data_IF_868486850860
#
_entry.id   IF_868486850860
#
_cell.length_a   1.000
_cell.length_b   1.000
_cell.length_c   1.000
_cell.angle_alpha   90.00
_cell.angle_beta   90.00
_cell.angle_gamma   90.00
#
_symmetry.space_group_name_H-M   'P 1'
#
loop_
_entity.id
_entity.type
_entity.pdbx_description
1 polymer ?
#
# COMPACT_ATOMS: atom_id res chain seq x y z
N UNK A 1 -11.15 12.68 1.84
CA UNK A 1 -11.20 11.66 3.12
C UNK A 1 -9.89 10.75 2.35
N UNK A 2 -8.60 10.63 2.28
CA UNK A 2 -7.73 9.67 1.62
C UNK A 2 -7.76 8.20 1.81
N UNK A 3 -7.72 8.07 0.43
CA UNK A 3 -7.85 6.46 0.40
C UNK A 3 -6.24 6.17 0.46
N UNK A 4 -6.09 4.82 0.80
CA UNK A 4 -4.45 4.07 0.41
C UNK A 4 -4.54 2.82 -0.41
N UNK A 5 -4.20 2.55 -1.14
CA UNK A 5 -4.29 1.32 -1.89
C UNK A 5 -2.62 0.69 -1.99
N UNK A 6 -2.78 -0.60 -1.15
CA UNK A 6 -1.61 -1.58 -1.04
C UNK A 6 -1.79 -2.92 -1.80
N UNK A 7 -0.80 -3.18 -2.24
CA UNK A 7 -0.10 -4.30 -3.07
C UNK A 7 0.07 -5.09 -1.66
N UNK A 8 -0.35 -5.80 -1.49
CA UNK A 8 -0.75 -6.36 0.19
C UNK A 8 0.37 -7.90 0.11
N UNK A 9 0.43 -8.30 -1.37
CA UNK A 9 1.34 -9.31 -1.41
C UNK A 9 2.63 -9.34 -1.45
N UNK A 10 2.90 -8.06 -2.53
CA UNK A 10 4.36 -7.43 -2.56
C UNK A 10 4.84 -6.83 -1.13
N UNK A 11 4.43 -6.37 -0.06
CA UNK A 11 4.10 -5.70 1.47
C UNK A 11 4.55 -6.62 2.01
N UNK A 12 5.81 -6.65 2.95
CA UNK A 12 6.01 -7.38 3.89
C UNK A 12 5.40 -7.11 5.62
N UNK A 13 5.22 -8.02 6.08
CA UNK A 13 4.45 -8.41 7.03
C UNK A 13 4.41 -6.73 8.20
N UNK A 14 5.81 -6.88 8.63
CA UNK A 14 5.84 -5.36 9.40
C UNK A 14 5.77 -4.43 8.96
N UNK A 15 5.81 -4.03 7.96
CA UNK A 15 5.24 -2.67 7.02
C UNK A 15 3.77 -2.60 6.63
N UNK A 16 3.01 -3.92 6.91
CA UNK A 16 1.23 -4.07 6.86
C UNK A 16 0.89 -3.74 8.38
N UNK A 17 1.88 -3.43 9.34
CA UNK A 17 1.50 -3.50 10.54
C UNK A 17 1.47 -1.95 11.06
N UNK A 18 2.73 -1.52 10.27
CA UNK A 18 2.77 0.10 10.46
C UNK A 18 1.57 1.08 9.69
N UNK A 19 1.32 0.16 8.40
CA UNK A 19 -0.02 0.78 7.67
C UNK A 19 -1.37 0.62 8.51
N UNK A 20 -1.46 -0.37 8.79
CA UNK A 20 -2.44 -0.89 9.42
C UNK A 20 -2.88 -0.23 11.04
N UNK A 21 -1.83 0.04 11.74
CA UNK A 21 -2.01 0.69 13.17
C UNK A 21 -2.37 2.53 12.72
N UNK A 22 -1.02 3.02 11.56
CA UNK A 22 -1.70 4.39 11.02
C UNK A 22 -3.53 4.40 10.09
N UNK A 23 -4.27 3.38 9.98
CA UNK A 23 -5.48 3.52 9.14
C UNK A 23 -6.09 3.57 10.45
N UNK A 24 -5.71 2.64 11.48
CA UNK A 24 -6.71 2.29 12.61
C UNK A 24 -6.65 3.67 13.52
N UNK A 25 -5.50 3.97 13.49
CA UNK A 25 -5.36 5.26 14.85
C UNK A 25 -6.14 6.36 13.76
N UNK A 26 -6.59 7.10 12.77
CA UNK A 26 -6.68 7.78 11.83
C UNK A 26 -8.30 7.18 10.89
N UNK A 27 -8.58 6.64 10.90
CA UNK A 27 -9.80 5.97 10.69
C UNK A 27 -10.04 6.21 9.30
N UNK A 28 -9.42 5.82 8.79
CA UNK A 28 -8.10 5.89 6.89
C UNK A 28 -9.35 4.32 5.92
N UNK A 29 -9.64 5.44 4.94
CA UNK A 29 -9.82 4.21 3.93
C UNK A 29 -8.51 3.28 3.55
N UNK A 30 -8.72 2.26 3.58
CA UNK A 30 -7.53 1.29 2.79
C UNK A 30 -8.31 -0.10 2.16
N UNK A 31 -7.39 0.00 1.31
CA UNK A 31 -7.85 -1.09 0.36
C UNK A 31 -5.96 -1.92 0.24
N UNK A 32 -6.27 -3.13 0.50
CA UNK A 32 -5.28 -4.20 1.21
C UNK A 32 -5.64 -5.19 -0.31
N UNK A 33 -4.71 -5.19 -0.97
CA UNK A 33 -4.87 -6.32 -2.32
C UNK A 33 -4.14 -7.08 -2.46
N UNK A 34 -4.69 -8.76 -2.82
CA UNK A 34 -3.82 -9.65 -2.92
C UNK A 34 -4.34 -10.98 -3.54
N UNK A 35 -3.86 -12.15 -3.84
CA UNK A 35 -4.36 -13.29 -4.57
C UNK A 35 -4.97 -14.20 -3.74
N UNK A 36 -4.68 -13.63 -1.86
CA UNK A 36 -4.73 -14.50 -1.09
C UNK A 36 -5.65 -13.95 0.15
N UNK A 37 -6.22 -14.51 1.18
CA UNK A 37 -6.74 -13.60 2.48
C UNK A 37 -4.91 -13.32 3.38
N UNK A 38 -5.23 -12.21 4.22
CA UNK A 38 -4.01 -12.46 4.89
C UNK A 38 -4.25 -12.00 6.05
N UNK A 39 -4.19 -12.88 6.94
CA UNK A 39 -4.67 -13.05 8.21
C UNK A 39 -4.68 -12.42 9.33
N UNK A 40 -3.45 -11.19 9.00
CA UNK A 40 -3.02 -10.08 9.87
C UNK A 40 -4.11 -9.04 9.57
N UNK A 41 -4.26 -9.00 7.92
CA UNK A 41 -5.36 -7.62 7.49
C UNK A 41 -6.64 -7.75 8.22
N UNK A 42 -7.29 -8.93 8.02
CA UNK A 42 -8.45 -9.72 8.95
C UNK A 42 -8.70 -8.88 9.83
N UNK A 43 -7.69 -9.31 11.29
CA UNK A 43 -7.39 -9.56 11.98
C UNK A 43 -7.51 -7.73 12.72
N UNK A 44 -7.01 -7.30 11.95
CA UNK A 44 -6.98 -5.67 12.36
C UNK A 44 -8.53 -4.92 11.71
N UNK A 45 -9.19 -5.59 11.17
CA UNK A 45 -10.32 -5.04 10.57
C UNK A 45 -11.38 -5.58 11.88
N UNK A 46 -11.10 -6.78 11.86
CA UNK A 46 -12.27 -7.25 12.83
C UNK A 46 -11.70 -6.56 14.50
N UNK A 47 -10.94 -6.55 15.23
CA UNK A 47 -10.26 -5.95 16.08
C UNK A 47 -10.50 -4.27 15.89
N UNK A 48 -10.64 -3.65 14.93
CA UNK A 48 -10.70 -2.05 14.89
C UNK A 48 -12.54 -2.33 14.90
N UNK A 49 -13.21 -2.94 14.07
CA UNK A 49 -14.70 -2.84 13.95
C UNK A 49 -15.18 -3.32 15.23
N UNK A 50 -14.78 -3.82 16.53
CA UNK A 50 -14.75 -4.29 17.53
C UNK A 50 -14.44 -3.02 18.46
N UNK A 51 -13.59 -2.29 18.40
CA UNK A 51 -13.53 -1.13 18.68
C UNK A 51 -14.48 0.16 18.43
N UNK A 52 -14.49 0.47 17.30
CA UNK A 52 -15.48 1.20 17.08
C UNK A 52 -16.89 0.88 17.09
N UNK A 53 -17.39 -0.19 17.63
CA UNK A 53 -19.07 -0.49 18.07
C UNK A 53 -18.83 -0.11 19.40
N UNK A 54 -17.35 -0.53 20.37
CA UNK A 54 -17.77 -0.57 21.93
C UNK A 54 -17.91 1.17 22.22
N UNK A 55 -17.35 2.12 20.99
CA UNK A 55 -17.39 3.62 21.33
C UNK A 55 -19.02 4.00 20.97
N UNK A 56 -19.86 2.88 20.82
CA UNK A 56 -21.01 3.56 20.47
C UNK A 56 -22.00 3.15 21.63
N UNK A 57 -22.83 3.84 22.12
CA UNK A 57 -23.81 3.47 22.77
C UNK A 57 -25.32 2.93 22.63
N UNK A 58 -25.95 3.49 21.55
CA UNK A 58 -27.03 2.63 21.08
C UNK A 58 -26.49 1.28 20.25
N UNK A 59 -27.59 -0.03 20.62
CA UNK A 59 -27.36 -1.35 20.00
C UNK A 59 -27.47 -1.21 18.83
N UNK A 60 -28.73 -0.40 18.04
CA UNK A 60 -28.94 -0.56 16.79
C UNK A 60 -27.85 0.01 15.95
N UNK A 61 -27.15 1.24 16.78
CA UNK A 61 -26.13 1.99 15.32
C UNK A 61 -24.84 0.53 15.30
N UNK A 62 -24.38 0.42 16.61
CA UNK A 62 -23.16 -1.09 16.45
C UNK A 62 -23.21 -1.80 15.28
N UNK A 63 -24.45 -2.42 14.73
CA UNK A 63 -24.42 -3.44 13.82
C UNK A 63 -23.99 -2.84 12.22
N UNK A 64 -24.41 -1.14 12.24
CA UNK A 64 -23.57 -0.84 10.82
C UNK A 64 -22.58 -0.33 10.58
N UNK A 65 -21.99 -0.49 11.44
CA UNK A 65 -20.54 0.22 12.27
C UNK A 65 -19.50 -0.98 11.92
N UNK A 66 -18.55 -0.63 10.77
CA UNK A 66 -17.73 -1.36 10.20
C UNK A 66 -15.98 -0.23 9.88
N UNK A 67 -15.01 -1.41 10.45
CA UNK A 67 -13.82 -0.56 9.91
C UNK A 67 -13.43 0.34 8.72
N UNK A 68 -12.58 0.82 8.04
CA UNK A 68 -12.68 1.28 7.15
C UNK A 68 -11.54 0.54 6.41
N UNK A 69 -10.90 -0.63 6.85
CA UNK A 69 -9.92 -1.68 6.09
C UNK A 69 -11.00 -2.56 5.56
N UNK A 70 -10.11 -2.89 4.32
CA UNK A 70 -10.64 -3.26 3.27
C UNK A 70 -9.71 -4.42 2.72
N UNK A 71 -10.65 -5.92 3.04
CA UNK A 71 -9.19 -6.80 2.08
C UNK A 71 -10.15 -7.29 0.79
N UNK A 72 -9.08 -6.88 -0.52
CA UNK A 72 -9.74 -7.47 -1.44
C UNK A 72 -8.68 -8.85 -1.94
N UNK A 73 -9.59 -9.72 -2.30
CA UNK A 73 -8.94 -10.71 -2.91
C UNK A 73 -9.02 -11.01 -4.28
N UNK A 74 -8.24 -10.98 -4.92
CA UNK A 74 -7.95 -10.84 -6.55
C UNK A 74 -8.22 -12.69 -7.25
N UNK A 75 -8.26 -12.86 -7.90
CA UNK A 75 -7.76 -14.16 -8.79
C UNK A 75 -6.78 -14.48 -8.47
N UNK A 76 -6.07 -15.36 -8.30
CA UNK A 76 -4.64 -15.83 -8.56
C UNK A 76 -4.31 -15.95 -9.83
N UNK A 77 -3.36 -15.14 -10.93
CA UNK A 77 -2.69 -14.90 -11.67
C UNK A 77 -2.00 -13.74 -11.53
N UNK A 78 -0.94 -13.78 -12.83
CA UNK A 78 -0.20 -12.22 -12.78
C UNK A 78 -1.02 -10.80 -13.01
N UNK A 79 -0.42 -10.26 -11.92
CA UNK A 79 -1.31 -8.39 -12.26
C UNK A 79 -2.69 -8.67 -12.01
N UNK A 80 -3.16 -9.30 -11.48
CA UNK A 80 -4.28 -9.31 -11.10
C UNK A 80 -5.01 -8.41 -9.76
N UNK A 81 -3.76 -8.60 -9.04
CA UNK A 81 -3.68 -7.32 -8.32
C UNK A 81 -3.56 -5.86 -8.80
N UNK A 82 -2.15 -5.50 -9.12
CA UNK A 82 -2.42 -4.35 -10.03
C UNK A 82 -3.09 -3.97 -10.80
N UNK A 83 -3.73 -4.68 -11.49
CA UNK A 83 -4.87 -4.35 -12.29
C UNK A 83 -6.47 -3.66 -11.41
N UNK A 84 -6.72 -4.77 -10.50
CA UNK A 84 -7.25 -3.96 -9.22
C UNK A 84 -6.70 -2.29 -8.68
N UNK A 85 -5.64 -2.61 -8.45
CA UNK A 85 -5.21 -0.94 -7.98
C UNK A 85 -5.56 0.00 -8.59
N UNK A 86 -5.40 -0.35 -10.17
CA UNK A 86 -5.00 0.37 -11.55
C UNK A 86 -6.26 1.00 -11.54
N UNK A 87 -7.40 0.27 -11.59
CA UNK A 87 -8.49 0.46 -12.08
C UNK A 87 -9.33 0.99 -10.78
N UNK A 88 -9.07 1.02 -9.95
CA UNK A 88 -9.92 1.48 -8.58
C UNK A 88 -8.94 2.93 -7.79
N UNK A 89 -7.73 3.20 -7.89
CA UNK A 89 -6.97 4.13 -7.34
C UNK A 89 -7.77 5.54 -7.91
N UNK A 90 -8.17 6.55 -7.34
CA UNK A 90 -8.39 7.57 -7.25
C UNK A 90 -7.14 8.97 -7.58
N UNK A 91 -6.83 9.63 -8.04
CA UNK A 91 -6.28 10.66 -7.58
C UNK A 91 -6.46 11.32 -6.33
N UNK A 92 -4.93 12.14 -5.84
CA UNK A 92 -5.06 12.33 -4.33
C UNK A 92 -5.24 10.87 -3.56
N UNK A 93 -4.97 10.09 -3.91
CA UNK A 93 -4.68 8.70 -3.37
C UNK A 93 -3.24 8.62 -2.54
N UNK A 94 -2.96 7.60 -1.77
CA UNK A 94 -1.53 7.08 -1.69
C UNK A 94 -1.12 5.48 -2.04
N UNK A 95 -0.65 5.30 -2.55
CA UNK A 95 -0.41 4.06 -3.20
C UNK A 95 1.17 3.24 -2.60
N UNK A 96 0.86 1.64 -1.87
CA UNK A 96 2.24 0.85 -1.52
C UNK A 96 2.48 -0.24 -2.74
N UNK A 97 3.56 0.02 -3.56
CA UNK A 97 3.85 -1.09 -3.93
C UNK A 97 5.70 -1.30 -4.29
N UNK A 98 6.18 -2.36 -4.38
CA UNK A 98 7.54 -2.71 -5.15
C UNK A 98 7.98 -2.89 -6.43
N UNK A 99 6.59 -2.84 -6.94
CA UNK A 99 6.31 -3.20 -8.58
C UNK A 99 6.68 -1.84 -9.24
N UNK A 100 7.76 -1.53 -9.69
CA UNK A 100 8.35 -0.42 -10.84
C UNK A 100 6.81 0.32 -11.65
N UNK A 101 6.54 -0.89 -12.69
CA UNK A 101 5.13 -0.88 -13.37
C UNK A 101 3.98 -0.58 -12.87
N UNK A 102 3.61 -1.04 -12.21
CA UNK A 102 2.85 -0.48 -11.19
C UNK A 102 2.71 1.20 -10.87
N UNK A 103 3.84 1.07 -10.25
CA UNK A 103 4.51 2.40 -9.58
C UNK A 103 3.91 3.47 -11.01
N UNK A 104 4.27 3.33 -11.77
CA UNK A 104 4.53 3.96 -12.96
C UNK A 104 3.22 4.79 -13.57
N UNK A 105 2.80 3.31 -13.73
CA UNK A 105 1.00 3.71 -13.89
C UNK A 105 0.11 4.56 -12.83
N UNK A 106 0.62 4.30 -11.66
CA UNK A 106 -0.20 5.36 -10.80
C UNK A 106 0.13 6.40 -10.49
N UNK A 107 1.15 6.78 -10.71
CA UNK A 107 2.15 8.04 -10.51
C UNK A 107 1.45 9.01 -11.79
N UNK A 108 1.38 8.55 -12.63
CA UNK A 108 0.87 8.94 -14.28
C UNK A 108 -0.55 9.03 -13.91
N UNK A 109 -1.24 8.47 -13.07
CA UNK A 109 -3.18 8.55 -12.47
C UNK A 109 -2.79 9.90 -11.29
N UNK A 110 -1.53 10.84 -11.22
CA UNK A 110 -1.34 11.34 -10.23
C UNK A 110 -1.46 11.67 -8.74
N UNK A 111 -1.23 9.56 -8.30
CA UNK A 111 -1.06 8.96 -6.82
C UNK A 111 0.08 8.96 -6.50
N UNK A 112 0.30 9.25 -5.43
CA UNK A 112 1.31 9.61 -4.40
C UNK A 112 1.79 7.92 -4.25
N UNK A 113 3.17 7.54 -4.81
CA UNK A 113 3.39 5.77 -4.51
C UNK A 113 4.61 5.73 -3.54
N UNK A 114 4.59 4.90 -3.01
CA UNK A 114 5.79 4.51 -2.38
C UNK A 114 6.04 2.82 -2.13
N UNK A 115 7.39 2.65 -2.06
CA UNK A 115 7.91 1.51 -1.96
C UNK A 115 8.12 0.73 -0.17
N UNK A 116 8.77 -0.33 -0.11
CA UNK A 116 8.61 -1.05 0.86
C UNK A 116 10.33 -0.77 1.38
N UNK A 117 10.87 0.14 1.02
CA UNK A 117 12.01 1.02 1.18
C UNK A 117 11.85 2.53 1.76
N UNK A 118 10.58 2.64 1.42
CA UNK A 118 10.64 4.57 1.87
C UNK A 118 11.12 5.79 0.73
N UNK A 119 11.15 4.62 -0.10
CA UNK A 119 11.54 5.81 -2.09
C UNK A 119 10.02 5.91 -2.17
N UNK A 120 9.97 7.62 -2.51
CA UNK A 120 8.51 7.93 -3.04
C UNK A 120 8.73 7.59 -4.57
N UNK A 121 7.96 7.47 -5.45
CA UNK A 121 7.73 7.49 -6.68
C UNK A 121 7.09 8.84 -6.84
N UNK A 122 7.36 9.69 -8.22
CA UNK A 122 6.41 10.79 -8.74
C UNK A 122 7.30 11.19 -9.70
N UNK A 123 6.47 12.24 -10.58
CA UNK A 123 6.56 11.91 -11.92
C UNK A 123 7.62 12.68 -12.93
N UNK A 124 8.52 12.81 -11.50
CA UNK A 124 9.63 13.70 -12.02
C UNK A 124 10.95 12.52 -11.97
N UNK A 125 10.27 11.14 -11.19
CA UNK A 125 11.86 10.34 -10.56
C UNK A 125 11.59 9.16 -11.22
N UNK A 126 9.81 9.07 -11.70
CA UNK A 126 9.67 7.56 -12.32
C UNK A 126 9.84 6.66 -13.15
N UNK A 127 9.93 7.94 -14.30
CA UNK A 127 10.61 7.55 -15.64
C UNK A 127 12.50 6.94 -15.64
N UNK A 128 13.05 7.77 -14.88
CA UNK A 128 14.98 7.22 -14.58
C UNK A 128 14.53 5.52 -14.03
N UNK A 129 13.48 5.42 -12.72
CA UNK A 129 13.52 4.25 -12.13
C UNK A 129 13.31 3.64 -13.00
N UNK A 130 11.79 3.12 -13.97
CA UNK A 130 11.45 1.98 -14.93
C UNK A 130 12.75 2.12 -15.81
N UNK A 131 13.73 3.05 -16.07
CA UNK A 131 14.68 2.37 -17.63
C UNK A 131 16.01 2.15 -16.76
N UNK A 132 16.27 2.05 -15.32
CA UNK A 132 16.93 1.50 -14.89
C UNK A 132 16.81 -0.23 -14.37
N UNK A 133 15.28 -0.05 -14.01
CA UNK A 133 14.51 -1.55 -14.17
C UNK A 133 14.63 -2.23 -15.47
N UNK A 134 14.11 -1.55 -16.83
CA UNK A 134 14.86 -1.97 -17.64
C UNK A 134 16.09 -2.61 -18.54
N UNK A 135 16.67 -1.99 -17.70
CA UNK A 135 18.30 -2.30 -17.97
C UNK A 135 18.54 -3.48 -17.25
N UNK A 136 18.13 -3.49 -15.64
CA UNK A 136 18.68 -4.80 -15.08
C UNK A 136 18.13 -6.07 -15.85
N UNK A 137 16.56 -5.94 -16.15
CA UNK A 137 15.53 -6.93 -16.35
C UNK A 137 16.85 -7.71 -17.65
N UNK A 138 17.05 -6.66 -18.79
CA UNK A 138 18.02 -6.88 -19.91
C UNK A 138 19.28 -7.77 -19.22
N UNK A 139 19.90 -7.31 -18.56
CA UNK A 139 21.26 -8.05 -17.85
C UNK A 139 20.99 -9.22 -17.47
N UNK A 140 19.91 -9.68 -16.94
CA UNK A 140 19.44 -10.83 -16.10
C UNK A 140 18.92 -12.08 -17.13
N UNK A 141 18.34 -11.01 -18.17
CA UNK A 141 17.91 -11.93 -19.13
C UNK A 141 19.59 -12.80 -20.28
N UNK A 142 20.41 -11.89 -20.21
CA UNK A 142 22.01 -11.94 -20.61
C UNK A 142 22.88 -13.07 -19.44
N UNK A 143 22.13 -13.19 -18.51
CA UNK A 143 22.87 -14.10 -17.56
C UNK A 143 23.62 -13.47 -17.08
N UNK A 144 23.81 -12.12 -17.48
CA UNK A 144 25.18 -11.50 -16.21
C UNK A 144 24.71 -11.06 -14.94
N UNK A 145 23.60 -10.74 -14.72
CA UNK A 145 23.27 -10.22 -13.40
C UNK A 145 22.32 -11.33 -12.90
N UNK A 146 22.17 -11.54 -11.64
CA UNK A 146 21.22 -12.54 -10.48
C UNK A 146 20.52 -11.65 -9.72
N UNK A 147 19.99 -10.69 -9.78
CA UNK A 147 19.20 -9.95 -8.44
C UNK A 147 18.81 -10.78 -7.42
N UNK A 148 19.73 -10.20 -6.10
CA UNK A 148 19.27 -11.24 -4.92
C UNK A 148 18.04 -9.77 -4.50
N UNK A 149 17.21 -10.08 -3.96
CA UNK A 149 16.29 -9.09 -3.28
C UNK A 149 17.02 -9.54 -1.60
N UNK A 150 17.28 -8.13 -1.38
CA UNK A 150 18.08 -8.27 0.55
C UNK A 150 16.64 -8.39 0.78
N UNK A 151 16.16 -9.22 2.31
CA UNK A 151 15.48 -8.85 3.21
C UNK A 151 15.44 -7.60 3.93
N UNK A 152 13.89 -7.23 4.45
CA UNK A 152 13.82 -5.56 4.72
C UNK A 152 14.56 -5.68 6.43
N UNK A 153 15.00 -5.20 6.68
CA UNK A 153 16.03 -4.66 7.78
C UNK A 153 15.37 -3.55 8.62
N UNK A 154 15.98 -3.64 9.96
CA UNK A 154 15.71 -2.38 10.64
C UNK A 154 15.48 -1.10 9.96
N UNK A 155 16.61 -0.94 9.38
CA UNK A 155 16.75 0.45 8.71
C UNK A 155 15.67 0.38 7.20
N UNK A 156 15.10 0.00 7.00
CA UNK A 156 14.81 0.16 5.74
C UNK A 156 13.25 0.36 6.58
N UNK A 157 12.69 -0.65 7.68
CA UNK A 157 11.70 -0.05 8.48
C UNK A 157 11.39 1.27 8.36
N UNK A 158 12.72 2.00 8.99
CA UNK A 158 12.82 3.11 10.12
C UNK A 158 12.41 4.31 8.45
N UNK A 159 13.12 4.03 7.62
CA UNK A 159 12.92 4.61 5.87
C UNK A 159 11.63 4.96 5.81
N UNK A 160 11.03 3.29 5.71
CA UNK A 160 9.66 3.35 5.18
C UNK A 160 8.55 3.90 6.24
N UNK A 161 8.89 3.84 7.43
CA UNK A 161 7.95 4.53 8.48
C UNK A 161 7.63 6.14 8.43
N UNK A 162 9.57 6.74 8.31
CA UNK A 162 9.30 8.18 8.51
C UNK A 162 8.64 8.34 6.85
N UNK A 163 9.29 8.08 5.36
CA UNK A 163 8.41 8.32 4.07
C UNK A 163 6.65 8.21 4.42
N UNK A 164 6.47 7.11 5.09
CA UNK A 164 5.56 6.74 4.86
C UNK A 164 4.12 8.08 5.75
N UNK A 165 4.94 8.03 7.02
CA UNK A 165 3.93 9.35 7.51
C UNK A 165 4.15 10.75 7.01
N UNK A 166 5.76 11.31 6.46
CA UNK A 166 5.63 12.32 6.03
C UNK A 166 4.87 12.44 4.48
N UNK A 167 4.45 11.62 3.51
CA UNK A 167 3.88 11.28 2.71
C UNK A 167 2.27 11.76 2.81
N UNK A 168 2.04 10.67 3.89
CA UNK A 168 0.59 10.77 4.64
C UNK A 168 -0.05 11.78 5.28
N UNK A 169 0.93 12.24 5.75
CA UNK A 169 0.74 13.95 6.64
C UNK A 169 0.58 14.64 5.62
N UNK A 170 1.37 14.89 4.64
CA UNK A 170 1.35 16.17 3.43
C UNK A 170 0.11 16.07 2.05
N UNK A 171 -0.44 14.21 2.42
CA UNK A 171 -1.64 14.53 1.71
C UNK A 171 -2.76 14.96 2.04
N UNK A 172 -2.90 14.60 3.80
CA UNK A 172 -4.11 15.18 4.86
C UNK A 172 -4.15 16.68 5.02
N UNK A 173 -2.90 17.36 4.81
CA UNK A 173 -3.11 18.64 4.66
C UNK A 173 -3.86 19.32 3.07
N UNK A 174 -3.75 18.52 2.12
CA UNK A 174 -4.07 18.96 0.86
C UNK A 174 -5.46 18.75 0.59
N UNK A 175 -6.22 17.84 1.78
CA UNK A 175 -7.41 17.56 1.53
C UNK A 175 -8.62 18.39 2.83
N UNK A 176 -7.31 19.19 3.61
CA UNK A 176 -8.33 19.42 4.83
C UNK A 176 -8.48 21.41 4.46
#
# INVERSE_FOLDING_TARGET
MIELYIDADSCPKPLRAIILKAVTNRNLKAFFVADRLLKDVRQAYEEHTALLRSAVEQPEERRMIKSPITMIVVESGADQADRWIVDHASPDSLAITRDIILADMLVKKGITVLDDRGNVFTNENIAERLSLRNAMTTLREYGVFAEKHKPIGPKEIREFSAAFDRELAKALKQKG
#
